data_IF_322998749516
#
_entry.id   IF_322998749516
#
_cell.length_a   1.000
_cell.length_b   1.000
_cell.length_c   1.000
_cell.angle_alpha   90.00
_cell.angle_beta   90.00
_cell.angle_gamma   90.00
#
_symmetry.space_group_name_H-M   'P 1'
#
loop_
_entity.id
_entity.type
_entity.pdbx_description
1 polymer ?
#
# COMPACT_ATOMS: atom_id res chain seq x y z
N UNK A 1 -21.62 15.80 -26.15
CA UNK A 1 -20.57 14.49 -26.56
C UNK A 1 -19.17 15.37 -26.43
N UNK A 2 -17.78 15.77 -26.15
CA UNK A 2 -17.57 14.92 -25.05
C UNK A 2 -16.08 15.36 -24.72
N UNK A 3 -16.00 15.47 -23.26
CA UNK A 3 -15.33 16.27 -22.21
C UNK A 3 -14.66 15.48 -22.29
N UNK A 4 -13.20 15.71 -23.66
CA UNK A 4 -11.87 14.94 -23.38
C UNK A 4 -11.06 15.62 -22.32
N UNK A 5 -11.48 15.21 -21.06
CA UNK A 5 -9.99 15.47 -20.36
C UNK A 5 -8.92 14.45 -20.13
N UNK A 6 -8.03 15.13 -21.40
CA UNK A 6 -6.74 14.77 -20.88
C UNK A 6 -6.54 15.36 -19.54
N UNK A 7 -6.39 13.95 -18.62
CA UNK A 7 -5.30 14.10 -17.23
C UNK A 7 -4.14 14.20 -17.91
N UNK A 8 -3.37 14.76 -18.33
CA UNK A 8 -1.94 15.41 -18.66
C UNK A 8 -1.30 15.16 -17.05
N UNK A 9 -0.47 14.14 -16.95
CA UNK A 9 0.68 14.38 -16.24
C UNK A 9 1.53 15.58 -16.35
N UNK A 10 1.92 16.59 -15.40
CA UNK A 10 2.57 17.37 -15.20
C UNK A 10 3.80 16.96 -15.75
N UNK A 11 4.40 17.43 -16.88
CA UNK A 11 5.89 17.06 -17.82
C UNK A 11 6.95 17.72 -16.73
N UNK A 12 7.54 16.58 -15.73
CA UNK A 12 8.99 16.82 -15.10
C UNK A 12 9.26 17.45 -13.95
N UNK A 13 7.88 16.39 -12.70
CA UNK A 13 8.26 16.43 -11.46
C UNK A 13 9.17 15.00 -11.54
N UNK A 14 10.35 14.28 -10.63
CA UNK A 14 10.40 13.10 -10.32
C UNK A 14 8.74 12.23 -9.95
N UNK A 15 8.58 10.98 -10.91
CA UNK A 15 7.30 10.60 -10.63
C UNK A 15 7.21 9.44 -9.41
N UNK A 16 6.89 10.41 -8.50
CA UNK A 16 7.16 9.74 -7.04
C UNK A 16 5.96 8.68 -7.09
N UNK A 17 6.55 7.29 -6.85
CA UNK A 17 5.54 6.13 -6.80
C UNK A 17 4.51 5.76 -5.76
N UNK A 18 5.36 6.41 -4.89
CA UNK A 18 4.16 6.44 -3.21
C UNK A 18 3.92 7.41 -3.32
N UNK A 19 2.54 7.63 -2.69
CA UNK A 19 2.35 8.95 -2.61
C UNK A 19 1.50 9.14 -0.92
N UNK A 20 1.52 9.94 -0.64
CA UNK A 20 1.19 10.44 1.52
C UNK A 20 -0.16 11.47 0.95
N UNK A 21 -1.03 11.76 1.25
CA UNK A 21 -1.83 12.94 1.47
C UNK A 21 -2.28 13.28 2.57
N UNK A 22 -2.12 14.83 3.42
CA UNK A 22 -2.43 15.34 4.68
C UNK A 22 -3.79 15.37 5.17
N UNK A 23 -4.78 14.75 3.83
CA UNK A 23 -6.36 14.85 4.31
C UNK A 23 -6.80 14.10 3.04
N UNK A 24 -8.17 13.64 3.08
CA UNK A 24 -8.71 12.58 2.36
C UNK A 24 -9.54 13.84 1.54
N UNK A 25 -9.81 14.96 1.68
CA UNK A 25 -10.01 16.21 0.46
C UNK A 25 -8.96 16.30 -0.58
N UNK A 26 -7.48 16.30 -0.11
CA UNK A 26 -6.46 16.50 -0.52
C UNK A 26 -6.87 15.23 -1.83
N UNK A 27 -6.72 14.33 -0.90
CA UNK A 27 -6.58 13.03 -2.05
C UNK A 27 -7.60 12.68 -3.19
N UNK A 28 -8.71 13.16 -2.69
CA UNK A 28 -10.30 13.53 -3.61
C UNK A 28 -9.80 14.31 -4.39
N UNK A 29 -9.11 15.56 -4.65
CA UNK A 29 -8.82 16.74 -5.40
C UNK A 29 -7.72 16.19 -6.36
N UNK A 30 -6.54 15.74 -5.92
CA UNK A 30 -5.56 15.08 -7.02
C UNK A 30 -6.37 13.93 -7.57
N UNK A 31 -7.55 13.63 -7.77
CA UNK A 31 -7.92 12.39 -8.34
C UNK A 31 -7.30 11.49 -8.66
N UNK A 32 -7.70 10.87 -9.86
CA UNK A 32 -7.58 9.40 -9.92
C UNK A 32 -8.82 8.13 -10.32
N UNK A 33 -8.66 7.28 -11.45
CA UNK A 33 -9.51 5.97 -11.06
C UNK A 33 -9.14 5.28 -10.28
N UNK A 34 -8.23 4.90 -9.46
CA UNK A 34 -8.27 4.15 -8.55
C UNK A 34 -6.90 4.02 -7.87
N UNK A 35 -6.72 3.62 -6.39
CA UNK A 35 -5.77 3.27 -5.23
C UNK A 35 -5.57 1.86 -5.23
N UNK A 36 -4.47 2.00 -5.15
CA UNK A 36 -4.20 0.60 -3.82
C UNK A 36 -3.20 1.30 -2.49
N UNK A 37 -4.40 0.82 -1.54
CA UNK A 37 -3.79 1.55 -0.24
C UNK A 37 -3.02 0.84 0.91
N UNK A 38 -2.13 1.20 0.88
CA UNK A 38 -1.20 0.61 2.47
C UNK A 38 -1.78 1.27 3.74
N UNK A 39 -2.38 0.46 4.25
CA UNK A 39 -2.84 0.87 5.80
C UNK A 39 -2.28 -0.21 6.78
N UNK A 40 -2.03 0.90 7.81
CA UNK A 40 -1.55 -0.10 9.34
C UNK A 40 -3.14 -0.87 9.80
N UNK A 41 -2.42 -1.86 10.43
CA UNK A 41 -3.43 -2.50 10.91
C UNK A 41 -3.60 -2.61 12.65
N UNK A 42 -4.88 -1.78 12.85
CA UNK A 42 -5.08 -0.66 13.97
C UNK A 42 -5.99 -2.04 15.07
N UNK A 43 -5.87 -3.66 14.57
CA UNK A 43 -6.68 -4.29 15.59
C UNK A 43 -6.08 -5.06 16.46
N UNK A 44 -5.90 -5.32 17.44
CA UNK A 44 -5.15 -5.81 18.95
C UNK A 44 -4.48 -7.13 18.21
N UNK A 45 -3.30 -7.10 18.67
CA UNK A 45 -2.19 -7.66 18.33
C UNK A 45 -2.05 -9.51 18.63
N UNK A 46 -3.05 -9.58 19.49
CA UNK A 46 -4.20 -11.43 19.60
C UNK A 46 -5.31 -11.20 18.56
N UNK A 47 -5.30 -10.29 17.57
CA UNK A 47 -6.59 -10.87 16.74
C UNK A 47 -6.33 -12.42 16.01
N UNK A 48 -7.46 -12.81 15.92
CA UNK A 48 -7.22 -14.36 15.09
C UNK A 48 -7.15 -13.65 13.67
N UNK A 49 -6.23 -14.74 12.68
CA UNK A 49 -6.08 -13.92 11.29
C UNK A 49 -7.01 -13.70 10.37
N UNK A 50 -8.17 -14.78 11.03
CA UNK A 50 -9.07 -14.42 9.89
C UNK A 50 -10.30 -13.77 10.32
N UNK A 51 -9.76 -12.48 11.52
CA UNK A 51 -10.68 -11.67 11.65
C UNK A 51 -9.67 -10.30 10.93
N UNK A 52 -8.45 -10.38 11.12
CA UNK A 52 -7.32 -9.53 10.62
C UNK A 52 -7.68 -9.23 9.17
N UNK A 53 -8.00 -10.61 8.17
CA UNK A 53 -8.16 -10.34 6.83
C UNK A 53 -9.35 -10.49 6.15
N UNK A 54 -10.28 -10.24 7.50
CA UNK A 54 -11.60 -10.11 6.98
C UNK A 54 -12.19 -8.69 6.58
N UNK A 55 -12.89 -9.12 5.26
CA UNK A 55 -13.51 -7.62 4.52
C UNK A 55 -14.02 -6.63 5.44
N UNK A 56 -14.60 -7.19 6.78
CA UNK A 56 -15.20 -5.94 7.56
C UNK A 56 -14.18 -5.76 8.46
N UNK A 57 -12.88 -6.00 8.22
CA UNK A 57 -12.06 -4.95 9.35
C UNK A 57 -11.39 -4.44 8.42
N UNK A 58 -12.05 -4.13 7.33
CA UNK A 58 -11.24 -3.01 6.46
C UNK A 58 -12.20 -1.71 6.34
N UNK A 59 -11.80 -0.83 6.93
CA UNK A 59 -12.18 0.60 6.15
C UNK A 59 -11.11 1.08 5.64
N UNK A 60 -11.63 1.29 3.80
CA UNK A 60 -10.40 1.93 2.81
C UNK A 60 -10.39 3.78 3.43
N UNK A 61 -8.84 4.22 2.80
CA UNK A 61 -9.07 5.71 2.94
C UNK A 61 -8.65 6.31 4.01
N UNK A 62 -7.33 6.20 5.20
CA UNK A 62 -7.17 6.32 5.90
C UNK A 62 -6.26 8.00 5.94
N UNK A 63 -6.37 8.79 6.39
CA UNK A 63 -5.37 9.99 6.78
C UNK A 63 -3.55 9.51 6.94
N UNK A 64 -3.55 8.19 7.34
CA UNK A 64 -2.43 7.90 7.65
C UNK A 64 -1.81 6.59 7.00
N UNK A 65 -3.07 6.26 5.63
CA UNK A 65 -2.25 5.48 4.70
C UNK A 65 -1.24 6.17 3.54
N UNK A 66 -0.44 4.99 3.03
CA UNK A 66 0.12 5.35 1.99
C UNK A 66 -0.59 4.97 0.85
N UNK A 67 -0.33 5.33 -0.49
CA UNK A 67 -0.93 4.88 -1.66
C UNK A 67 -0.19 4.96 -2.78
N UNK A 68 -0.72 3.95 -3.82
CA UNK A 68 0.21 3.90 -5.02
C UNK A 68 -1.35 3.92 -6.09
N UNK A 69 -1.07 4.07 -7.06
CA UNK A 69 -1.50 4.43 -7.90
C UNK A 69 -2.22 3.43 -9.15
N UNK A 70 -3.03 3.09 -9.46
CA UNK A 70 -3.47 2.21 -10.26
C UNK A 70 -2.66 1.75 -11.21
N UNK A 71 -2.29 2.89 -12.45
CA UNK A 71 -2.03 3.05 -13.32
C UNK A 71 0.08 2.78 -13.39
N UNK A 72 0.02 2.20 -11.57
CA UNK A 72 1.51 2.66 -11.65
C UNK A 72 1.75 1.15 -10.63
N UNK A 73 0.73 -0.12 -10.90
CA UNK A 73 1.10 -1.59 -10.58
C UNK A 73 2.61 -2.02 -11.09
N UNK A 74 2.35 -2.13 -12.72
CA UNK A 74 3.41 -2.45 -13.40
C UNK A 74 4.86 -2.31 -13.07
N UNK A 75 4.97 -0.91 -12.62
CA UNK A 75 6.48 -0.46 -11.77
C UNK A 75 6.67 -0.67 -10.38
N UNK A 76 5.72 -0.83 -9.57
CA UNK A 76 5.57 -1.48 -8.54
C UNK A 76 6.10 -2.87 -8.61
N UNK A 77 5.67 -3.69 -9.34
CA UNK A 77 5.74 -4.84 -9.75
C UNK A 77 7.07 -5.15 -10.13
N UNK A 78 7.62 -4.13 -10.61
CA UNK A 78 9.20 -4.38 -11.19
C UNK A 78 9.86 -4.03 -10.25
N UNK A 79 9.85 -3.25 -9.35
CA UNK A 79 10.75 -2.80 -8.41
C UNK A 79 10.93 -3.28 -7.01
N UNK A 80 9.46 -4.06 -6.56
CA UNK A 80 8.96 -4.14 -4.79
C UNK A 80 8.19 -5.44 -5.19
N UNK A 81 7.93 -6.37 -6.31
CA UNK A 81 6.96 -7.72 -5.96
C UNK A 81 8.07 -8.34 -5.47
N UNK A 82 9.36 -8.82 -5.85
CA UNK A 82 10.40 -9.88 -4.91
C UNK A 82 10.26 -9.49 -3.59
N UNK A 83 10.29 -8.32 -2.78
CA UNK A 83 10.20 -7.28 -1.80
C UNK A 83 9.25 -7.46 -0.91
N UNK A 84 7.95 -7.36 -1.28
CA UNK A 84 6.60 -7.74 -1.07
C UNK A 84 5.88 -9.06 -1.15
N UNK A 85 6.44 -10.34 -0.30
CA UNK A 85 5.98 -11.89 -0.47
C UNK A 85 5.46 -12.09 0.80
N UNK A 86 4.29 -13.02 1.15
CA UNK A 86 4.13 -13.78 1.84
C UNK A 86 2.68 -12.97 2.36
N UNK A 87 2.33 -12.21 1.61
CA UNK A 87 1.16 -11.42 2.44
C UNK A 87 -0.10 -12.49 2.38
N UNK A 88 -0.93 -12.49 4.01
CA UNK A 88 -1.72 -13.22 3.82
C UNK A 88 -3.11 -13.11 3.56
N UNK A 89 -3.74 -13.56 3.03
CA UNK A 89 -5.51 -13.05 1.90
C UNK A 89 -5.98 -13.28 2.72
N UNK A 90 -7.58 -13.45 2.43
CA UNK A 90 -8.91 -13.46 3.21
C UNK A 90 -9.33 -14.52 3.56
N UNK A 91 -8.45 -15.64 2.79
CA UNK A 91 -8.58 -17.03 2.42
C UNK A 91 -7.80 -17.67 3.24
N UNK A 92 -6.83 -17.20 4.06
CA UNK A 92 -5.60 -17.60 4.97
C UNK A 92 -4.60 -17.54 4.23
N UNK A 93 -4.77 -18.06 3.03
CA UNK A 93 -3.38 -18.59 2.17
C UNK A 93 -2.56 -17.43 1.86
N UNK A 94 -1.19 -17.71 1.71
CA UNK A 94 -0.47 -16.49 1.50
C UNK A 94 0.19 -16.53 0.08
N UNK A 95 1.11 -15.23 -0.45
CA UNK A 95 1.64 -15.24 -1.86
C UNK A 95 2.07 -14.19 -2.00
N UNK A 96 2.44 -13.92 -3.21
CA UNK A 96 2.50 -12.29 -3.51
C UNK A 96 1.51 -11.28 -3.75
N UNK A 97 1.67 -9.92 -3.92
CA UNK A 97 0.41 -9.23 -3.38
C UNK A 97 -0.29 -9.53 -4.76
N UNK A 98 -1.87 -9.45 -4.14
CA UNK A 98 -2.93 -9.77 -4.80
C UNK A 98 -3.59 -8.56 -4.57
N UNK A 99 -3.69 -7.50 -6.09
CA UNK A 99 -4.06 -6.02 -6.28
C UNK A 99 -5.93 -6.17 -6.40
N UNK A 100 -6.40 -7.02 -6.10
CA UNK A 100 -7.85 -7.41 -6.02
C UNK A 100 -8.15 -7.83 -5.01
N UNK A 101 -7.35 -7.72 -3.91
CA UNK A 101 -7.99 -8.65 -2.64
C UNK A 101 -6.82 -8.05 -1.84
N UNK A 102 -7.28 -8.83 -0.11
CA UNK A 102 -6.26 -8.21 1.19
C UNK A 102 -5.17 -9.07 1.11
N UNK A 103 -4.00 -8.17 1.67
CA UNK A 103 -3.16 -8.55 1.74
C UNK A 103 -2.67 -8.29 3.07
N UNK A 104 -2.66 -8.77 4.19
CA UNK A 104 -2.03 -8.73 5.43
C UNK A 104 -0.57 -8.98 5.78
N UNK A 105 0.34 -8.22 6.24
CA UNK A 105 1.83 -8.43 6.71
C UNK A 105 2.24 -8.42 8.36
N UNK A 106 2.18 -9.39 9.07
CA UNK A 106 2.80 -9.71 10.02
C UNK A 106 3.75 -8.11 10.47
N UNK A 107 4.24 -8.17 11.69
CA UNK A 107 5.10 -7.25 12.60
C UNK A 107 6.50 -7.42 12.04
N UNK A 108 6.78 -8.90 11.84
CA UNK A 108 7.57 -9.85 11.43
C UNK A 108 8.08 -9.67 10.38
N UNK A 109 6.90 -10.32 9.22
CA UNK A 109 6.99 -9.53 7.93
C UNK A 109 7.58 -8.23 7.45
N UNK A 110 6.54 -7.21 8.68
CA UNK A 110 7.30 -6.14 7.91
C UNK A 110 8.91 -5.74 8.53
N UNK A 111 9.36 -6.14 9.01
CA UNK A 111 10.54 -5.99 9.29
C UNK A 111 11.58 -6.60 8.31
N UNK A 112 11.14 -7.70 8.39
CA UNK A 112 11.72 -8.22 6.96
C UNK A 112 11.51 -7.53 5.18
N UNK A 113 10.31 -6.85 5.20
CA UNK A 113 10.36 -5.53 4.40
C UNK A 113 11.27 -4.98 4.62
N UNK A 114 11.38 -4.40 5.55
CA UNK A 114 12.20 -2.85 5.76
C UNK A 114 13.68 -3.51 5.58
N UNK A 115 13.84 -4.33 6.15
CA UNK A 115 15.77 -4.95 5.59
C UNK A 115 15.80 -5.15 4.01
N UNK A 116 14.75 -5.69 3.45
CA UNK A 116 14.88 -6.00 2.28
C UNK A 116 15.05 -4.72 1.04
N UNK A 117 14.18 -3.71 1.43
CA UNK A 117 13.95 -2.33 1.03
C UNK A 117 15.64 -1.51 1.24
N UNK A 118 15.74 -1.95 2.42
CA UNK A 118 17.05 -0.78 2.96
C UNK A 118 18.23 -1.93 2.34
N UNK A 119 17.94 -3.22 1.75
CA UNK A 119 18.80 -3.25 1.06
C UNK A 119 19.08 -3.36 -0.45
N UNK A 120 18.02 -3.21 -1.06
CA UNK A 120 17.88 -2.87 -2.60
C UNK A 120 17.88 -1.69 -3.06
N UNK A 121 17.37 -0.51 -2.05
CA UNK A 121 17.20 0.63 -2.25
C UNK A 121 16.39 0.95 -3.44
N UNK A 122 14.89 0.34 -3.78
CA UNK A 122 14.50 0.01 -5.06
C UNK A 122 14.16 2.14 -5.22
N UNK A 123 13.11 2.36 -6.07
CA UNK A 123 12.30 3.67 -7.13
C UNK A 123 11.83 3.77 -5.37
N UNK A 124 11.82 5.16 -4.65
CA UNK A 124 11.04 5.56 -4.11
C UNK A 124 10.69 4.93 -2.90
N UNK A 125 11.99 4.30 -2.12
CA UNK A 125 12.05 3.55 -1.23
C UNK A 125 11.98 4.31 0.45
N UNK A 126 12.68 5.57 0.20
CA UNK A 126 12.64 6.45 1.54
C UNK A 126 10.87 6.84 1.53
N UNK A 127 10.12 6.99 0.86
CA UNK A 127 9.06 7.43 1.29
C UNK A 127 8.17 5.89 1.68
N UNK A 128 8.30 4.92 1.63
CA UNK A 128 7.51 3.83 2.03
C UNK A 128 8.43 3.31 3.09
N UNK A 129 9.96 3.63 3.15
CA UNK A 129 10.52 3.04 4.74
C UNK A 129 9.89 4.24 5.47
N UNK A 130 10.11 5.46 5.35
CA UNK A 130 9.55 6.33 6.22
C UNK A 130 8.14 6.34 6.76
N UNK A 131 7.31 5.67 6.06
CA UNK A 131 6.47 5.04 6.44
C UNK A 131 5.90 3.77 6.91
N UNK A 132 6.95 2.59 6.57
CA UNK A 132 6.96 1.74 7.38
C UNK A 132 7.59 2.10 8.76
N UNK A 133 8.23 3.15 8.97
CA UNK A 133 8.58 2.84 10.45
C UNK A 133 7.75 3.09 12.10
N UNK A 134 6.19 3.63 11.24
CA UNK A 134 5.38 3.62 11.95
C UNK A 134 4.67 2.35 12.09
N UNK A 135 5.11 1.56 11.36
CA UNK A 135 4.25 -0.39 11.73
C UNK A 135 4.82 -0.52 12.86
N UNK A 136 5.69 -0.09 13.86
CA UNK A 136 6.08 -1.23 15.00
C UNK A 136 5.16 -1.06 15.89
N UNK A 137 4.47 0.25 15.88
CA UNK A 137 3.11 0.68 16.88
C UNK A 137 1.86 0.10 16.77
N UNK A 138 1.52 -0.79 15.80
CA UNK A 138 0.67 -1.18 14.49
C UNK A 138 0.87 -3.22 15.10
N UNK A 139 -0.13 -3.77 14.46
CA UNK A 139 -0.06 -4.88 14.33
C UNK A 139 0.34 -5.61 12.90
N UNK A 140 1.43 -4.76 12.18
CA UNK A 140 1.69 -4.89 10.95
C UNK A 140 1.10 -4.12 9.89
N UNK A 141 0.69 -4.84 8.84
CA UNK A 141 -0.02 -3.85 8.11
C UNK A 141 -0.84 -4.66 6.93
N UNK A 142 -1.58 -4.06 6.44
CA UNK A 142 -2.40 -4.13 4.91
C UNK A 142 -2.00 -3.52 3.59
N UNK A 143 -1.84 -4.64 2.66
CA UNK A 143 -1.56 -3.83 0.76
C UNK A 143 -3.37 -4.21 0.76
N UNK A 144 -4.09 -3.53 0.16
CA UNK A 144 -5.52 -3.48 -0.36
C UNK A 144 -5.63 -2.76 -1.56
N UNK A 145 -6.09 -3.82 -2.57
CA UNK A 145 -6.44 -3.76 -3.57
C UNK A 145 -7.46 -2.93 -4.04
N UNK A 146 -7.62 -2.72 -4.97
CA UNK A 146 -9.04 -2.38 -5.89
C UNK A 146 -10.37 -2.78 -5.88
#
# INVERSE_FOLDING_TARGET
>A
MTFDNLSDKPDGSDTLLFRTFNSQEERREFGGSDFIEFQYCKLDKRSKINKIVSIDAIGKWKDDSLYLFGDDIDEFFSHYGKIFNGGIYNNEKCGIVDFYGINYYTLEQSNLIIERVNKENPLDYQILLNWLDDVKKYNGFYILGV
#
